data_IF_779408158748
#
_entry.id   IF_779408158748
#
_cell.length_a   1.000
_cell.length_b   1.000
_cell.length_c   1.000
_cell.angle_alpha   90.00
_cell.angle_beta   90.00
_cell.angle_gamma   90.00
#
_symmetry.space_group_name_H-M   'P 1'
#
loop_
_entity.id
_entity.type
_entity.pdbx_description
1 polymer ?
#
# COMPACT_ATOMS: atom_id res chain seq x y z
N UNK A 1 36.83 11.80 61.78
CA UNK A 1 37.18 11.24 60.81
C UNK A 1 36.25 10.06 61.16
N UNK A 2 35.56 9.63 61.93
CA UNK A 2 34.98 8.41 62.46
C UNK A 2 33.56 8.13 61.65
N UNK A 3 32.71 9.47 61.27
CA UNK A 3 31.56 9.37 60.42
C UNK A 3 31.69 8.83 58.91
N UNK A 4 32.74 9.48 58.25
CA UNK A 4 32.93 8.65 56.55
C UNK A 4 33.27 7.38 56.92
N UNK A 5 33.44 6.54 57.98
CA UNK A 5 34.17 5.45 58.21
C UNK A 5 32.80 4.70 58.00
N UNK A 6 31.69 5.12 58.89
CA UNK A 6 30.26 4.21 59.24
C UNK A 6 29.50 4.58 57.74
N UNK A 7 29.58 5.62 57.11
CA UNK A 7 29.30 5.43 55.39
C UNK A 7 29.10 5.03 54.68
N UNK A 8 31.19 4.47 54.78
CA UNK A 8 31.82 3.68 53.75
C UNK A 8 31.24 1.89 54.35
N UNK A 9 31.34 1.68 55.57
CA UNK A 9 30.62 0.87 55.90
C UNK A 9 29.21 0.32 55.58
N UNK A 10 28.19 1.19 55.97
CA UNK A 10 26.63 1.01 55.52
C UNK A 10 27.25 0.76 53.48
N UNK A 11 27.90 1.39 53.07
CA UNK A 11 27.92 1.35 51.53
C UNK A 11 28.70 -0.09 51.33
N UNK A 12 29.50 -0.38 51.58
CA UNK A 12 30.35 -1.56 51.36
C UNK A 12 29.48 -2.88 51.49
N UNK A 13 27.95 -2.97 52.99
CA UNK A 13 27.07 -3.86 53.23
C UNK A 13 25.92 -3.90 52.09
N UNK A 14 25.65 -2.57 51.68
CA UNK A 14 24.23 -2.83 50.93
C UNK A 14 25.01 -3.28 49.44
N UNK A 15 26.05 -2.92 49.16
CA UNK A 15 26.59 -3.49 47.75
C UNK A 15 27.17 -5.07 47.73
N UNK A 16 27.57 -5.68 49.12
CA UNK A 16 27.16 -6.77 48.86
C UNK A 16 25.97 -7.56 49.44
N UNK A 17 25.05 -7.20 50.07
CA UNK A 17 23.48 -7.63 49.86
C UNK A 17 23.00 -7.44 48.44
N UNK A 18 23.36 -6.82 47.39
CA UNK A 18 22.74 -6.64 46.24
C UNK A 18 23.68 -7.71 45.48
N UNK A 19 24.86 -7.88 45.37
CA UNK A 19 25.34 -8.55 44.83
C UNK A 19 24.84 -10.18 44.70
N UNK A 20 24.63 -10.75 46.31
CA UNK A 20 24.05 -11.73 46.67
C UNK A 20 23.02 -11.77 45.81
N UNK A 21 21.79 -10.78 46.02
CA UNK A 21 20.59 -10.47 45.30
C UNK A 21 20.38 -11.19 43.80
N UNK A 22 21.77 -10.30 43.04
CA UNK A 22 21.55 -10.49 41.76
C UNK A 22 21.68 -11.65 41.78
N UNK A 23 23.44 -12.65 42.10
CA UNK A 23 23.46 -13.83 42.19
C UNK A 23 22.25 -14.58 42.51
N UNK A 24 21.69 -14.63 43.52
CA UNK A 24 20.64 -15.40 43.81
C UNK A 24 19.36 -15.53 42.07
N UNK A 25 19.03 -14.24 41.97
CA UNK A 25 18.82 -14.26 40.81
C UNK A 25 18.88 -14.74 39.39
N UNK A 26 20.24 -14.72 38.66
CA UNK A 26 20.68 -15.00 37.64
C UNK A 26 20.84 -16.65 37.81
N UNK A 27 20.64 -17.27 39.50
CA UNK A 27 21.21 -18.72 39.76
C UNK A 27 19.19 -19.15 39.23
N UNK A 28 18.30 -18.12 39.55
CA UNK A 28 17.02 -18.82 39.30
C UNK A 28 16.64 -19.11 38.07
N UNK A 29 17.71 -17.79 37.29
CA UNK A 29 16.80 -17.82 36.18
C UNK A 29 17.32 -18.32 35.15
N UNK A 30 18.92 -19.41 35.21
CA UNK A 30 19.60 -20.57 35.07
C UNK A 30 18.69 -21.93 35.28
N UNK A 31 18.54 -21.58 36.61
CA UNK A 31 17.77 -23.12 37.16
C UNK A 31 16.16 -23.46 36.02
N UNK A 32 15.47 -22.51 36.23
CA UNK A 32 14.12 -22.28 35.33
C UNK A 32 14.56 -22.64 34.16
N UNK A 33 15.54 -21.79 32.90
CA UNK A 33 15.60 -22.37 31.98
C UNK A 33 16.17 -23.74 31.84
N UNK A 34 17.03 -24.16 32.35
CA UNK A 34 17.97 -25.52 32.32
C UNK A 34 16.47 -26.37 32.71
N UNK A 35 15.18 -26.26 33.57
CA UNK A 35 14.32 -27.20 34.39
C UNK A 35 13.49 -27.13 32.97
N UNK A 36 13.33 -26.30 32.08
CA UNK A 36 12.37 -25.95 30.91
C UNK A 36 12.96 -26.85 29.35
N UNK A 37 14.25 -26.87 29.82
CA UNK A 37 14.99 -27.38 28.47
C UNK A 37 15.00 -28.94 29.03
N UNK A 38 15.25 -29.67 30.25
CA UNK A 38 15.43 -30.59 30.72
C UNK A 38 14.16 -31.49 30.70
N UNK A 39 13.02 -30.85 30.99
CA UNK A 39 11.73 -31.39 30.41
C UNK A 39 11.11 -31.32 29.58
N UNK A 40 11.69 -30.56 27.82
CA UNK A 40 11.57 -30.57 26.60
C UNK A 40 12.25 -31.82 25.73
N UNK A 41 13.74 -32.15 26.93
CA UNK A 41 14.56 -33.18 26.51
C UNK A 41 13.89 -34.55 27.34
N UNK A 42 13.19 -34.50 28.13
CA UNK A 42 12.62 -36.18 28.75
C UNK A 42 11.35 -36.00 28.04
N UNK A 43 10.35 -35.31 27.99
CA UNK A 43 8.94 -35.69 27.24
C UNK A 43 8.86 -36.22 25.71
N UNK A 44 10.19 -35.78 24.78
CA UNK A 44 10.46 -36.11 23.71
C UNK A 44 11.50 -36.57 22.74
N UNK A 45 11.91 -37.83 23.14
CA UNK A 45 13.20 -37.90 22.79
C UNK A 45 13.04 -38.37 21.08
N UNK A 46 14.65 -38.35 20.21
CA UNK A 46 14.52 -39.60 19.05
C UNK A 46 16.08 -38.76 19.32
N UNK A 47 17.21 -40.29 19.83
CA UNK A 47 18.10 -40.33 19.27
C UNK A 47 18.42 -40.86 18.07
N UNK A 48 19.38 -40.32 17.17
CA UNK A 48 19.93 -40.94 15.68
C UNK A 48 21.53 -40.74 15.97
N UNK A 49 22.01 -41.82 15.97
CA UNK A 49 23.37 -41.98 16.31
C UNK A 49 23.94 -42.55 15.12
N UNK A 50 24.55 -42.32 13.82
CA UNK A 50 25.55 -42.72 12.80
C UNK A 50 24.52 -42.49 11.84
N UNK A 51 23.42 -42.33 11.87
CA UNK A 51 23.13 -42.60 10.13
C UNK A 51 21.99 -42.17 9.58
N UNK A 52 21.34 -41.87 8.31
CA UNK A 52 20.29 -41.29 7.43
C UNK A 52 19.10 -41.70 7.67
N UNK A 53 18.15 -41.10 8.21
CA UNK A 53 16.67 -41.43 8.21
C UNK A 53 16.08 -41.05 7.17
N UNK A 54 15.35 -42.24 6.44
CA UNK A 54 14.61 -41.97 5.77
C UNK A 54 13.16 -42.25 6.30
N UNK A 55 12.77 -41.48 5.99
CA UNK A 55 11.11 -41.19 6.35
C UNK A 55 10.21 -40.53 5.46
N UNK A 56 8.81 -41.02 5.20
CA UNK A 56 8.25 -40.34 4.56
C UNK A 56 6.82 -39.93 5.01
N UNK A 57 6.61 -39.37 6.53
CA UNK A 57 5.91 -39.10 7.20
C UNK A 57 6.85 -38.48 8.92
N UNK A 58 6.74 -37.30 9.32
CA UNK A 58 7.02 -37.18 10.63
C UNK A 58 6.01 -36.53 11.45
N UNK A 59 5.06 -37.43 12.74
CA UNK A 59 4.11 -36.35 13.10
C UNK A 59 5.02 -35.70 14.81
N UNK A 60 4.82 -34.58 14.97
CA UNK A 60 5.19 -33.95 16.19
C UNK A 60 3.56 -33.85 17.12
N UNK A 61 4.25 -35.28 18.20
CA UNK A 61 3.20 -35.47 19.05
C UNK A 61 3.88 -34.74 20.35
N UNK A 62 2.52 -34.61 21.07
CA UNK A 62 2.84 -33.89 22.36
C UNK A 62 1.75 -34.71 23.68
N UNK A 63 2.48 -35.61 24.91
CA UNK A 63 1.62 -35.88 25.61
C UNK A 63 0.54 -35.04 26.76
N UNK A 64 -0.45 -35.01 26.71
CA UNK A 64 -1.31 -34.48 27.27
C UNK A 64 -2.76 -34.96 28.30
N UNK A 65 -2.13 -34.61 29.75
CA UNK A 65 -2.37 -35.89 30.32
C UNK A 65 -2.57 -37.18 30.55
N UNK A 66 -0.94 -37.67 29.45
CA UNK A 66 -1.05 -39.21 29.26
C UNK A 66 -1.32 -39.69 28.30
N UNK A 67 -1.90 -38.55 27.13
CA UNK A 67 -2.30 -38.97 26.43
C UNK A 67 -1.26 -38.08 25.15
N UNK A 68 -0.99 -38.81 24.04
CA UNK A 68 -0.48 -38.68 22.81
C UNK A 68 -1.29 -38.15 21.64
N UNK A 69 -1.21 -36.73 21.71
CA UNK A 69 -2.25 -35.65 20.91
C UNK A 69 -0.89 -35.22 19.60
N UNK A 70 -1.61 -35.08 18.46
CA UNK A 70 -0.31 -34.77 16.82
C UNK A 70 -0.68 -33.21 17.08
N UNK A 71 0.65 -32.19 17.47
CA UNK A 71 0.06 -31.19 17.13
C UNK A 71 1.09 -30.15 15.67
N UNK A 72 1.27 -30.80 15.10
CA UNK A 72 2.31 -30.79 13.47
C UNK A 72 2.60 -31.59 13.02
N UNK A 73 3.55 -31.90 11.97
CA UNK A 73 4.68 -32.49 11.36
C UNK A 73 4.91 -31.98 9.94
N UNK A 74 5.93 -33.26 9.41
CA UNK A 74 6.31 -32.91 7.77
C UNK A 74 5.94 -34.30 7.17
N UNK A 75 5.87 -34.18 5.81
CA UNK A 75 5.62 -35.21 5.23
C UNK A 75 6.18 -35.01 3.88
N UNK A 76 6.54 -35.93 3.28
CA UNK A 76 6.70 -36.29 2.01
C UNK A 76 5.59 -36.31 0.82
N UNK A 77 6.39 -35.40 -0.23
CA UNK A 77 4.53 -35.50 -1.29
C UNK A 77 3.81 -37.19 -1.40
N UNK A 78 2.61 -37.06 -0.90
CA UNK A 78 2.11 -38.35 -1.00
C UNK A 78 1.72 -38.03 -1.40
N UNK A 79 1.11 -39.10 -2.67
CA UNK A 79 -0.06 -39.24 -3.61
C UNK A 79 -1.06 -40.12 -2.74
N UNK A 80 -2.58 -39.39 -2.66
CA UNK A 80 -3.91 -39.92 -2.69
C UNK A 80 -4.37 -40.09 -3.51
N UNK A 81 -5.93 -40.52 -3.74
CA UNK A 81 -6.58 -40.56 -4.86
C UNK A 81 -7.54 -39.53 -5.53
N UNK A 82 -6.98 -37.96 -4.37
CA UNK A 82 -7.11 -36.65 -5.51
C UNK A 82 -6.04 -36.20 -6.24
N UNK A 83 -4.64 -36.85 -5.79
CA UNK A 83 -3.77 -36.23 -6.48
C UNK A 83 -2.57 -36.34 -5.90
N UNK A 84 -1.46 -35.45 -5.49
CA UNK A 84 -0.43 -35.18 -4.27
C UNK A 84 -1.08 -34.20 -3.15
N UNK A 85 -0.85 -35.02 -1.94
CA UNK A 85 -1.25 -33.67 -1.15
C UNK A 85 -1.17 -32.47 -0.83
N UNK A 86 0.15 -32.27 -1.53
CA UNK A 86 1.07 -31.50 -1.46
C UNK A 86 1.32 -30.63 0.21
N UNK A 87 1.63 -31.62 0.80
CA UNK A 87 1.57 -31.12 2.42
C UNK A 87 3.28 -31.17 2.75
N UNK A 88 4.16 -30.51 3.39
CA UNK A 88 5.53 -30.51 3.52
C UNK A 88 5.29 -29.42 4.95
N UNK A 89 4.70 -28.99 5.59
CA UNK A 89 4.64 -28.72 6.96
C UNK A 89 3.33 -28.34 7.64
N UNK A 90 2.87 -28.84 8.60
CA UNK A 90 1.58 -28.13 9.34
C UNK A 90 1.89 -28.08 10.58
N UNK A 91 0.96 -27.20 11.52
CA UNK A 91 1.04 -26.95 13.00
C UNK A 91 -0.11 -26.35 12.92
N UNK A 92 -0.54 -26.63 14.53
CA UNK A 92 -1.43 -26.51 14.97
C UNK A 92 -2.99 -28.10 15.03
N UNK A 93 -2.44 -28.84 14.72
CA UNK A 93 -3.07 -30.23 14.24
C UNK A 93 -2.72 -31.22 13.80
N UNK A 94 -3.49 -32.18 13.47
CA UNK A 94 -3.24 -33.47 12.85
C UNK A 94 -2.66 -33.47 11.39
N UNK A 95 -1.93 -34.60 11.17
CA UNK A 95 -2.17 -34.44 8.97
C UNK A 95 -3.30 -34.85 8.49
N UNK A 96 -4.04 -35.56 8.96
CA UNK A 96 -5.59 -35.28 8.29
C UNK A 96 -6.15 -34.19 8.39
N UNK A 97 -6.05 -33.54 9.37
CA UNK A 97 -6.51 -32.16 9.48
C UNK A 97 -6.09 -30.93 7.97
N UNK A 98 -4.16 -31.02 8.11
CA UNK A 98 -3.75 -30.82 7.09
C UNK A 98 -4.15 -31.25 5.64
N UNK A 99 -4.34 -32.33 5.49
CA UNK A 99 -5.20 -33.05 4.26
C UNK A 99 -6.40 -31.92 3.69
N UNK A 100 -7.07 -31.71 4.86
CA UNK A 100 -8.01 -31.27 4.85
C UNK A 100 -8.17 -29.81 5.15
N UNK A 101 -7.08 -29.12 4.61
CA UNK A 101 -6.53 -27.62 4.99
C UNK A 101 -6.95 -26.93 6.36
N UNK A 102 -7.44 -27.88 7.58
CA UNK A 102 -7.87 -27.63 8.76
C UNK A 102 -6.91 -27.25 9.43
N UNK A 103 -5.61 -27.62 9.91
CA UNK A 103 -4.15 -27.14 10.47
C UNK A 103 -3.81 -25.63 10.29
N UNK A 104 -3.62 -24.69 11.23
CA UNK A 104 -3.56 -23.39 11.30
C UNK A 104 -2.24 -22.88 10.53
N UNK A 105 -0.97 -23.58 10.55
CA UNK A 105 -0.13 -23.35 9.41
C UNK A 105 0.03 -24.82 8.44
N UNK A 106 0.29 -24.39 7.03
CA UNK A 106 -0.04 -25.11 5.81
C UNK A 106 1.46 -24.99 5.02
N UNK A 107 2.30 -25.16 4.90
CA UNK A 107 3.08 -24.97 3.48
C UNK A 107 3.13 -25.70 2.51
N UNK A 108 2.91 -25.72 1.40
CA UNK A 108 2.42 -27.15 0.42
C UNK A 108 3.54 -27.00 -0.39
N UNK A 109 3.68 -28.05 -0.55
CA UNK A 109 4.55 -28.60 -1.83
C UNK A 109 4.66 -28.12 -3.34
N UNK A 110 3.29 -27.42 -3.49
CA UNK A 110 2.41 -26.65 -4.58
C UNK A 110 2.99 -24.45 -4.41
N UNK A 111 3.98 -24.35 -3.57
CA UNK A 111 4.28 -23.17 -3.05
C UNK A 111 2.88 -22.55 -2.22
N UNK A 112 1.70 -23.13 -2.39
CA UNK A 112 0.69 -22.58 -1.48
C UNK A 112 0.68 -22.48 0.11
N UNK A 113 0.56 -21.25 0.60
CA UNK A 113 1.19 -21.27 2.20
C UNK A 113 -0.80 -20.51 2.83
N UNK A 114 -0.51 -21.70 4.18
CA UNK A 114 -1.43 -21.07 5.37
C UNK A 114 -0.67 -20.58 6.09
N UNK A 115 -0.44 -19.42 6.51
CA UNK A 115 0.61 -18.88 7.53
C UNK A 115 -0.40 -18.72 8.90
N UNK A 116 -0.82 -19.52 9.83
CA UNK A 116 -1.56 -19.02 10.95
C UNK A 116 -1.85 -17.81 11.05
N UNK A 117 -0.28 -17.27 11.38
CA UNK A 117 -0.16 -16.32 12.47
C UNK A 117 1.24 -15.58 12.19
N UNK A 118 1.52 -14.88 11.13
CA UNK A 118 2.50 -14.10 10.56
C UNK A 118 2.77 -13.21 11.45
N UNK A 119 3.77 -12.90 12.49
CA UNK A 119 4.34 -12.14 13.06
C UNK A 119 4.60 -10.91 12.75
N UNK A 120 3.75 -9.60 13.23
CA UNK A 120 3.11 -8.30 13.37
C UNK A 120 3.84 -7.81 14.08
N UNK A 121 4.68 -6.76 14.27
CA UNK A 121 5.40 -6.01 15.28
C UNK A 121 4.30 -5.88 16.40
N UNK A 122 4.99 -5.11 17.56
CA UNK A 122 4.47 -4.63 18.29
C UNK A 122 2.94 -3.50 18.55
N UNK A 123 2.98 -3.42 17.19
CA UNK A 123 1.94 -2.05 16.57
C UNK A 123 0.80 -2.48 15.50
N UNK A 124 0.60 -3.80 15.43
CA UNK A 124 -0.17 -4.40 14.04
C UNK A 124 0.72 -4.37 12.80
N UNK A 125 1.66 -3.94 12.30
CA UNK A 125 2.28 -3.50 11.08
C UNK A 125 2.63 -5.15 10.33
N UNK A 126 1.68 -5.35 9.43
CA UNK A 126 2.70 -6.27 8.36
C UNK A 126 3.36 -5.71 7.50
N UNK A 127 4.72 -5.75 7.81
CA UNK A 127 6.06 -5.16 6.78
C UNK A 127 6.28 -6.04 5.84
N UNK A 128 5.64 -6.28 4.62
CA UNK A 128 6.16 -6.74 3.17
C UNK A 128 7.13 -5.90 2.83
N UNK A 129 8.38 -6.07 3.47
CA UNK A 129 9.79 -5.31 2.41
C UNK A 129 10.03 -6.17 1.26
N UNK A 130 9.97 -5.58 0.12
CA UNK A 130 10.45 -5.96 -1.15
C UNK A 130 9.11 -7.28 -2.00
N UNK A 131 8.21 -6.99 -1.00
CA UNK A 131 7.03 -8.00 -2.05
C UNK A 131 6.33 -7.90 -3.04
N UNK A 132 6.69 -8.56 -4.07
CA UNK A 132 5.80 -8.06 -5.47
C UNK A 132 4.62 -9.01 -5.71
N UNK A 133 3.40 -7.79 -4.91
CA UNK A 133 2.13 -8.02 -4.74
C UNK A 133 1.33 -8.02 -6.06
N UNK A 134 1.06 -8.85 -6.45
CA UNK A 134 0.01 -8.97 -7.96
C UNK A 134 -1.52 -8.91 -7.60
N UNK A 135 -2.26 -8.18 -8.31
CA UNK A 135 -3.71 -7.97 -7.86
C UNK A 135 -3.75 -7.36 -6.38
N UNK A 136 -3.54 -6.49 -5.92
CA UNK A 136 -3.42 -5.59 -4.54
C UNK A 136 -5.00 -5.41 -4.61
N UNK A 137 -5.95 -5.56 -3.55
CA UNK A 137 -7.06 -4.83 -3.27
C UNK A 137 -7.37 -4.21 -2.19
N UNK A 138 -6.83 -2.83 -1.96
CA UNK A 138 -6.88 -2.09 -0.70
C UNK A 138 -8.57 -0.84 -0.46
N UNK A 139 -8.88 -0.67 0.21
CA UNK A 139 -10.05 -0.26 0.75
C UNK A 139 -9.81 0.81 1.36
N UNK A 140 -8.58 1.15 2.31
CA UNK A 140 -8.34 1.88 2.64
C UNK A 140 -7.60 2.83 2.16
N UNK A 141 -6.56 3.95 2.95
CA UNK A 141 -5.68 5.07 2.57
C UNK A 141 -4.61 4.29 2.56
N UNK A 142 -3.90 4.69 1.33
CA UNK A 142 -2.47 4.61 0.92
C UNK A 142 -1.67 5.47 0.80
N UNK A 143 -0.43 5.49 1.56
CA UNK A 143 0.37 6.63 1.28
C UNK A 143 1.85 6.08 1.23
N UNK A 144 2.10 7.18 0.28
CA UNK A 144 3.54 6.33 -0.35
C UNK A 144 5.02 6.44 0.40
N UNK A 145 4.98 7.16 1.62
CA UNK A 145 5.89 7.34 3.00
C UNK A 145 5.50 8.41 4.14
N UNK A 146 6.13 7.77 4.95
CA UNK A 146 6.07 8.50 6.21
C UNK A 146 6.28 10.51 6.37
N UNK A 147 7.13 10.43 5.54
CA UNK A 147 7.85 11.74 5.42
C UNK A 147 8.37 12.08 4.43
N UNK A 148 8.04 13.20 4.12
CA UNK A 148 8.12 14.39 3.15
C UNK A 148 7.48 14.62 1.65
N UNK A 149 7.95 14.61 0.92
CA UNK A 149 6.53 14.67 -0.24
C UNK A 149 6.10 13.30 -0.29
N UNK A 150 4.90 13.06 -0.44
CA UNK A 150 3.92 11.87 -0.53
C UNK A 150 2.72 12.17 -1.88
N UNK A 151 2.86 10.86 -1.91
CA UNK A 151 1.21 10.69 -2.53
C UNK A 151 -0.16 9.57 -1.95
N UNK A 152 -0.74 10.47 -1.68
CA UNK A 152 -2.11 10.07 -0.66
C UNK A 152 -3.33 9.62 -1.61
N UNK A 153 -3.71 8.09 -1.55
CA UNK A 153 -5.01 7.55 -1.82
C UNK A 153 -6.10 7.28 -0.59
N UNK A 154 -7.03 8.92 -0.76
CA UNK A 154 -7.63 8.51 0.15
C UNK A 154 -9.34 8.41 0.26
N UNK A 155 -9.33 7.52 0.20
CA UNK A 155 -11.23 7.04 0.06
C UNK A 155 -12.22 7.84 0.90
N UNK A 156 -11.90 8.49 1.95
CA UNK A 156 -12.93 9.61 2.17
C UNK A 156 -12.84 10.79 1.38
N UNK A 157 -11.90 10.99 0.92
CA UNK A 157 -11.69 12.28 0.43
C UNK A 157 -12.09 12.18 -1.56
N UNK A 158 -12.66 11.05 -1.82
CA UNK A 158 -11.96 10.31 -3.23
C UNK A 158 -11.30 10.88 -3.71
N UNK A 159 -10.01 10.76 -3.22
CA UNK A 159 -9.30 11.23 -3.95
C UNK A 159 -7.62 11.33 -3.94
N UNK A 160 -7.13 11.30 -4.82
CA UNK A 160 -5.54 10.87 -4.94
C UNK A 160 -4.79 12.52 -4.75
N UNK A 161 -4.31 12.52 -3.62
CA UNK A 161 -3.47 14.04 -3.42
C UNK A 161 -1.96 13.89 -3.19
N UNK A 162 -1.35 15.09 -3.89
CA UNK A 162 -0.10 15.18 -3.99
C UNK A 162 0.27 15.95 -2.27
N UNK A 163 1.00 15.20 -1.73
CA UNK A 163 1.24 16.43 -0.39
C UNK A 163 2.71 16.64 -0.03
N UNK A 164 3.09 17.36 -0.28
CA UNK A 164 4.28 18.17 0.19
C UNK A 164 5.24 17.94 1.64
N UNK A 165 6.40 17.69 1.84
CA UNK A 165 7.18 17.14 3.08
C UNK A 165 6.85 18.57 4.28
N UNK A 166 6.13 19.64 4.30
CA UNK A 166 5.56 20.25 5.48
C UNK A 166 4.31 20.02 5.23
N UNK A 167 3.27 19.15 4.69
CA UNK A 167 2.16 18.59 5.35
C UNK A 167 0.90 18.93 4.10
N UNK A 168 1.44 20.12 2.94
CA UNK A 168 0.37 20.82 2.67
C UNK A 168 0.16 20.60 1.49
N UNK A 169 -1.40 20.27 0.88
CA UNK A 169 -1.55 19.64 -0.58
C UNK A 169 -1.48 20.86 -1.89
N UNK A 170 -0.43 20.07 -3.06
CA UNK A 170 -0.13 20.67 -3.70
C UNK A 170 -0.53 20.06 -5.19
N UNK A 171 -1.83 19.44 -4.87
CA UNK A 171 -2.17 18.65 -5.85
C UNK A 171 -3.28 17.59 -5.52
N UNK A 172 -4.99 17.76 -6.78
CA UNK A 172 -5.43 16.86 -5.72
C UNK A 172 -6.46 16.29 -7.48
N UNK A 173 -6.51 14.93 -7.62
CA UNK A 173 -7.33 14.49 -8.83
C UNK A 173 -8.68 13.54 -8.07
N UNK A 174 -9.48 14.33 -7.85
CA UNK A 174 -10.95 13.96 -7.59
C UNK A 174 -11.19 12.82 -8.90
N UNK A 175 -12.40 12.31 -8.00
CA UNK A 175 -13.22 11.24 -8.92
C UNK A 175 -14.77 11.03 -8.35
N UNK A 176 -15.28 11.60 -9.33
CA UNK A 176 -16.65 11.77 -8.51
C UNK A 176 -17.39 10.86 -9.96
N UNK A 177 -18.80 10.63 -8.93
CA UNK A 177 -19.94 9.87 -10.09
C UNK A 177 -19.70 10.14 -11.49
N UNK A 178 -19.76 11.11 -12.13
CA UNK A 178 -20.07 12.06 -13.53
C UNK A 178 -18.53 12.18 -14.22
N UNK A 179 -17.66 12.54 -13.43
CA UNK A 179 -16.59 13.63 -14.03
C UNK A 179 -15.27 13.04 -13.17
N UNK A 180 -13.91 13.47 -13.39
CA UNK A 180 -12.58 13.17 -12.90
C UNK A 180 -12.36 15.39 -12.85
N UNK A 181 -11.77 15.10 -11.89
CA UNK A 181 -11.24 16.80 -11.82
C UNK A 181 -9.58 16.47 -11.44
N UNK A 182 -8.76 17.40 -12.06
CA UNK A 182 -7.56 17.41 -11.76
C UNK A 182 -7.30 18.91 -10.99
N UNK A 183 -6.95 19.30 -9.96
CA UNK A 183 -7.04 20.58 -8.90
C UNK A 183 -5.39 20.31 -8.82
N UNK A 184 -4.51 21.89 -9.24
CA UNK A 184 -3.34 21.76 -9.56
C UNK A 184 -2.93 23.18 -7.98
N UNK A 185 -2.56 22.96 -7.14
CA UNK A 185 -2.68 23.88 -6.21
C UNK A 185 -0.85 24.33 -6.16
N UNK A 186 -0.70 25.22 -6.87
CA UNK A 186 0.46 25.89 -7.13
C UNK A 186 1.00 26.69 -5.56
N UNK A 187 1.54 26.33 -4.49
CA UNK A 187 1.90 26.78 -3.62
C UNK A 187 1.12 27.60 -2.22
N UNK A 188 0.46 26.75 -0.85
CA UNK A 188 -0.51 27.49 -0.71
C UNK A 188 -0.24 28.22 0.61
N UNK A 189 1.33 28.87 0.82
CA UNK A 189 2.31 29.43 1.29
C UNK A 189 2.68 30.82 0.86
N UNK A 190 2.24 31.43 -0.23
CA UNK A 190 1.96 32.53 -0.93
C UNK A 190 0.75 33.39 -1.25
N UNK A 191 -0.21 34.16 -0.49
CA UNK A 191 -1.24 34.89 -1.00
C UNK A 191 -1.63 35.18 -2.43
N UNK A 192 -1.15 34.89 -3.54
CA UNK A 192 -0.68 35.70 -4.46
C UNK A 192 -0.46 34.42 -5.67
N UNK A 193 -0.60 33.12 -5.14
CA UNK A 193 -0.73 31.79 -6.19
C UNK A 193 -2.38 31.58 -6.39
N UNK A 194 -2.91 31.34 -6.92
CA UNK A 194 -3.94 31.10 -7.29
C UNK A 194 -4.39 29.51 -7.57
N UNK A 195 -5.38 28.89 -7.19
CA UNK A 195 -5.38 27.62 -7.37
C UNK A 195 -5.89 27.46 -8.90
N UNK A 196 -5.39 26.59 -9.97
CA UNK A 196 -6.03 26.19 -10.91
C UNK A 196 -5.99 24.86 -10.85
N UNK A 197 -7.57 24.68 -11.75
CA UNK A 197 -7.98 23.57 -12.47
C UNK A 197 -8.31 23.30 -13.81
N UNK A 198 -8.00 22.20 -13.82
CA UNK A 198 -8.77 21.34 -15.53
C UNK A 198 -9.46 20.14 -14.92
N UNK A 199 -10.85 20.22 -15.11
CA UNK A 199 -11.95 19.86 -15.03
C UNK A 199 -12.37 18.44 -16.20
N UNK A 200 -13.04 17.75 -16.17
CA UNK A 200 -13.04 16.92 -17.42
C UNK A 200 -14.15 16.12 -17.25
N UNK A 201 -15.44 16.45 -18.18
CA UNK A 201 -16.53 16.31 -18.16
C UNK A 201 -17.02 15.13 -19.57
N UNK A 202 -18.04 14.58 -19.13
CA UNK A 202 -18.27 13.50 -20.53
C UNK A 202 -18.97 15.02 -21.90
N UNK A 203 -18.89 15.89 -21.50
CA UNK A 203 -19.09 16.05 -22.45
C UNK A 203 -18.32 17.84 -22.62
N UNK A 204 -17.25 17.98 -21.85
CA UNK A 204 -16.41 19.01 -22.08
C UNK A 204 -15.29 19.01 -21.17
N UNK A 205 -14.18 19.98 -21.63
CA UNK A 205 -13.13 20.33 -20.42
C UNK A 205 -13.31 21.99 -19.69
N UNK A 206 -13.14 22.25 -18.47
CA UNK A 206 -13.20 23.44 -17.94
C UNK A 206 -11.65 23.77 -17.59
N UNK A 207 -11.42 24.79 -17.49
CA UNK A 207 -10.11 25.09 -17.36
C UNK A 207 -10.44 26.27 -16.34
N UNK A 208 -10.16 26.92 -14.99
CA UNK A 208 -10.57 27.21 -13.94
C UNK A 208 -9.86 27.85 -13.05
N UNK A 209 -9.47 29.20 -12.94
CA UNK A 209 -8.91 29.41 -11.52
C UNK A 209 -9.68 29.93 -10.23
N UNK A 210 -9.51 29.39 -8.93
CA UNK A 210 -10.25 29.90 -8.09
C UNK A 210 -9.88 30.95 -7.10
N UNK A 211 -10.88 32.08 -6.83
CA UNK A 211 -10.46 32.94 -6.08
C UNK A 211 -9.50 33.92 -6.82
N UNK A 212 -10.04 35.05 -6.86
CA UNK A 212 -9.68 36.54 -6.50
C UNK A 212 -9.25 37.31 -8.42
N UNK A 213 -9.55 38.41 -9.07
CA UNK A 213 -10.06 38.59 -9.90
C UNK A 213 -8.56 38.33 -11.17
N UNK A 214 -8.19 37.24 -11.21
CA UNK A 214 -7.37 37.18 -12.50
C UNK A 214 -8.13 36.13 -13.31
N UNK A 215 -8.57 36.47 -14.41
CA UNK A 215 -8.95 35.53 -15.27
C UNK A 215 -7.92 34.29 -15.44
N UNK A 216 -8.44 33.02 -15.63
CA UNK A 216 -7.29 31.99 -15.83
C UNK A 216 -6.86 32.26 -16.81
N UNK A 217 -5.76 32.40 -17.25
CA UNK A 217 -4.72 32.32 -18.48
C UNK A 217 -4.07 30.92 -18.83
N UNK A 218 -4.99 30.47 -19.91
CA UNK A 218 -4.47 29.37 -20.52
C UNK A 218 -3.29 29.89 -21.65
N UNK A 219 -2.02 29.99 -21.31
CA UNK A 219 -0.96 29.93 -21.94
C UNK A 219 -0.23 29.34 -22.43
N UNK A 220 -0.47 28.93 -23.48
CA UNK A 220 -0.03 27.61 -24.63
C UNK A 220 0.28 28.12 -26.33
N UNK A 221 1.77 27.47 -26.72
CA UNK A 221 1.84 27.90 -28.16
C UNK A 221 1.07 27.31 -28.87
N UNK A 222 -0.18 26.50 -28.72
CA UNK A 222 -0.83 25.77 -29.00
C UNK A 222 -2.11 24.78 -28.73
N UNK A 223 -3.32 25.23 -29.48
CA UNK A 223 -4.67 24.83 -28.53
C UNK A 223 -5.14 24.29 -29.96
N UNK A 224 -5.59 22.56 -29.64
CA UNK A 224 -6.60 22.16 -30.79
C UNK A 224 -7.37 21.35 -30.16
N UNK A 225 -8.77 21.53 -30.43
CA UNK A 225 -9.98 21.11 -30.27
C UNK A 225 -9.79 19.74 -31.76
N UNK A 226 -10.04 18.98 -31.59
CA UNK A 226 -10.03 17.37 -32.80
C UNK A 226 -11.55 16.99 -32.04
N UNK A 227 -12.41 17.36 -33.08
CA UNK A 227 -13.76 16.60 -32.93
C UNK A 227 -13.33 15.24 -33.49
N UNK A 228 -14.07 14.21 -33.25
CA UNK A 228 -13.82 12.58 -33.86
C UNK A 228 -14.64 13.01 -35.79
N UNK A 229 -15.25 13.95 -36.13
CA UNK A 229 -15.80 13.90 -37.04
C UNK A 229 -14.66 15.18 -37.69
N UNK A 230 -13.98 15.03 -39.00
CA UNK A 230 -13.26 15.90 -40.09
C UNK A 230 -13.70 17.38 -40.04
N UNK A 231 -14.24 17.86 -39.29
CA UNK A 231 -15.34 19.29 -38.76
C UNK A 231 -14.52 19.80 -37.61
N UNK A 232 -12.88 19.95 -37.51
CA UNK A 232 -12.30 20.38 -36.48
C UNK A 232 -12.30 22.15 -36.35
N UNK A 233 -12.52 22.88 -35.32
CA UNK A 233 -12.45 24.34 -34.67
C UNK A 233 -10.71 24.14 -34.68
N UNK A 234 -10.10 25.27 -34.96
CA UNK A 234 -8.71 25.53 -34.25
C UNK A 234 -8.51 27.01 -34.02
N UNK A 235 -8.11 27.30 -32.60
CA UNK A 235 -7.61 28.34 -32.42
C UNK A 235 -6.30 28.71 -32.27
N UNK A 236 -5.64 29.29 -32.94
CA UNK A 236 -4.05 29.77 -32.86
C UNK A 236 -3.49 31.24 -32.70
N UNK A 237 -2.89 31.33 -31.93
CA UNK A 237 -2.29 32.48 -31.51
C UNK A 237 -0.92 32.46 -32.04
N UNK A 238 -0.53 33.10 -33.47
CA UNK A 238 0.32 33.27 -34.02
C UNK A 238 1.37 34.32 -33.20
N UNK A 239 2.71 33.35 -32.27
CA UNK A 239 3.82 34.26 -31.60
C UNK A 239 4.08 35.43 -32.48
N UNK A 240 4.40 35.21 -33.64
CA UNK A 240 5.02 36.41 -34.34
C UNK A 240 3.88 37.62 -34.52
N UNK A 241 2.68 37.48 -34.80
CA UNK A 241 2.11 38.46 -34.69
C UNK A 241 1.41 39.02 -33.96
N UNK A 242 0.99 38.49 -32.76
CA UNK A 242 0.02 38.80 -31.91
C UNK A 242 -1.76 38.68 -32.34
N UNK A 243 -1.72 38.36 -33.42
CA UNK A 243 -3.00 37.92 -33.68
C UNK A 243 -3.61 36.42 -33.32
N UNK A 244 -5.08 36.77 -32.95
CA UNK A 244 -5.56 35.58 -33.30
C UNK A 244 -5.96 34.92 -34.57
N UNK A 245 -5.56 33.70 -34.66
CA UNK A 245 -5.93 32.79 -35.92
C UNK A 245 -6.68 31.99 -35.68
N UNK A 246 -8.02 32.20 -36.41
CA UNK A 246 -8.94 31.26 -36.19
C UNK A 246 -9.01 30.37 -37.68
N UNK A 247 -9.04 28.83 -37.91
CA UNK A 247 -9.29 28.17 -38.64
C UNK A 247 -10.42 27.32 -38.47
N UNK A 248 -11.34 27.50 -39.20
CA UNK A 248 -12.62 26.91 -39.23
C UNK A 248 -13.03 26.04 -40.18
N UNK A 249 -12.66 24.76 -40.08
CA UNK A 249 -13.07 23.79 -41.60
C UNK A 249 -14.54 23.48 -41.47
N UNK A 250 -14.80 22.68 -42.30
CA UNK A 250 -16.51 22.00 -42.61
C UNK A 250 -16.96 22.95 -42.27
N UNK A 251 -17.12 24.36 -42.26
CA UNK A 251 -18.15 25.20 -42.81
C UNK A 251 -19.37 24.89 -43.53
N UNK A 252 -20.58 24.79 -43.91
CA UNK A 252 -21.46 24.72 -45.07
C UNK A 252 -20.81 26.28 -46.19
N UNK A 253 -20.68 25.49 -47.25
CA UNK A 253 -20.73 26.44 -48.40
C UNK A 253 -21.83 26.87 -49.10
N UNK A 254 -23.16 26.93 -48.40
CA UNK A 254 -24.28 27.45 -48.94
C UNK A 254 -25.00 27.79 -47.83
N UNK A 255 -26.11 28.69 -47.80
CA UNK A 255 -26.71 28.76 -46.74
C UNK A 255 -28.10 27.99 -46.42
N UNK A 256 -28.94 27.42 -47.95
CA UNK A 256 -30.18 26.83 -48.09
C UNK A 256 -30.18 25.65 -47.12
N UNK A 257 -29.39 25.05 -46.17
CA UNK A 257 -30.07 23.86 -45.56
C UNK A 257 -29.71 24.61 -43.90
N UNK A 258 -29.21 25.75 -43.89
CA UNK A 258 -29.25 26.41 -42.31
C UNK A 258 -30.18 27.22 -41.76
N UNK A 259 -30.26 27.52 -40.22
CA UNK A 259 -31.09 27.95 -39.90
C UNK A 259 -30.46 29.40 -39.64
N UNK A 260 -31.29 30.46 -39.85
CA UNK A 260 -30.98 31.49 -39.34
C UNK A 260 -30.06 32.13 -38.05
N UNK A 261 -29.44 32.72 -38.26
CA UNK A 261 -28.04 33.15 -37.08
C UNK A 261 -26.75 32.18 -37.55
N UNK A 262 -26.68 31.31 -38.19
CA UNK A 262 -25.62 29.82 -38.32
C UNK A 262 -24.83 30.58 -39.07
N UNK A 263 -23.36 30.43 -39.55
CA UNK A 263 -22.26 30.82 -40.08
C UNK A 263 -21.87 29.75 -41.42
N UNK A 264 -21.59 30.68 -42.19
CA UNK A 264 -21.61 29.65 -43.72
C UNK A 264 -20.47 30.32 -44.24
N UNK A 265 -19.98 29.58 -45.44
CA UNK A 265 -18.88 30.23 -46.44
C UNK A 265 -19.02 30.12 -47.78
N UNK A 266 -19.30 31.72 -47.53
CA UNK A 266 -19.29 32.41 -49.05
C UNK A 266 -18.35 32.50 -50.35
N UNK A 267 -17.37 31.41 -50.73
CA UNK A 267 -16.12 31.22 -51.92
C UNK A 267 -15.03 32.16 -50.12
N UNK A 268 -14.57 32.95 -50.57
CA UNK A 268 -13.64 33.40 -50.02
C UNK A 268 -14.45 34.31 -48.69
N UNK A 269 -15.17 34.69 -48.49
CA UNK A 269 -16.16 35.51 -47.61
C UNK A 269 -17.31 34.38 -46.29
N UNK A 270 -17.09 34.98 -45.39
CA UNK A 270 -18.21 34.35 -44.14
C UNK A 270 -19.24 35.64 -43.77
N UNK A 271 -20.24 34.52 -44.04
CA UNK A 271 -21.34 35.05 -44.02
C UNK A 271 -22.27 34.34 -42.69
N UNK A 272 -23.50 35.25 -42.62
CA UNK A 272 -24.50 34.87 -41.50
C UNK A 272 -25.85 34.20 -42.20
N UNK A 273 -26.30 33.50 -41.95
CA UNK A 273 -27.71 33.12 -42.63
C UNK A 273 -29.29 34.40 -41.78
N UNK A 274 -29.29 35.06 -42.85
CA UNK A 274 -30.47 36.22 -42.18
C UNK A 274 -31.37 35.66 -41.21
#
# INVERSE_FOLDING_TARGET
>A
MTAIWYENAGKAIQDKLKSYSDDAQTSAEEAQSTATTAKAVTDNFTTINGGLVMTTLIKMIRKIAGVDVETGGLSANIKNDSGYDNIILWGGGTYAQALANLAKIILRHDGSAKLGKMTIDVNGNITANDAVMNNITATGKIISNDSGNKIVMDPTKRAILLQNGNGEIIGTFYFFENAVELLIELAPSTPQYQKQSVRVYPNGITIAGDGGGGSPTLTMTKFRISLTSANGLEFSVNENYGSLDVNMKGLSTSAASLPSGRLWRDGTTLRIVP
#
